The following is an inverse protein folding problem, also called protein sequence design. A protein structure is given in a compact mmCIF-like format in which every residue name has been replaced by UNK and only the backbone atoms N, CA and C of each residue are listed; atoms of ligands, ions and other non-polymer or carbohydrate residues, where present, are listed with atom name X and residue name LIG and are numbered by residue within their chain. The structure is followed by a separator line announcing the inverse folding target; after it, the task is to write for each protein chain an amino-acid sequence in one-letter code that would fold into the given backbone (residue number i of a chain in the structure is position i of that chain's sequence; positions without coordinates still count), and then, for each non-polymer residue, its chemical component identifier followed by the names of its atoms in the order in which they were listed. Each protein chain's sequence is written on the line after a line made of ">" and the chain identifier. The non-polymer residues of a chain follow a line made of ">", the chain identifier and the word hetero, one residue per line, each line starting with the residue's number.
data_IF_046749326005
#
_entry.id   IF_046749326005
#
_cell.length_a   1.000
_cell.length_b   1.000
_cell.length_c   1.000
_cell.angle_alpha   90.00
_cell.angle_beta   90.00
_cell.angle_gamma   90.00
#
_symmetry.space_group_name_H-M   'P 1'
#
loop_
_entity.id
_entity.type
_entity.pdbx_description
1 polymer ?
#
# COMPACT_ATOMS: atom_id res chain seq x y z
N UNK A 1 34.31 -2.45 -13.66
CA UNK A 1 34.64 -3.12 -11.40
C UNK A 1 33.18 -2.72 -11.29
N UNK A 2 33.70 -1.26 -10.65
CA UNK A 2 32.66 -0.49 -9.97
C UNK A 2 30.83 -0.68 -10.70
N UNK A 3 30.89 -0.41 -11.87
CA UNK A 3 29.08 -1.13 -12.50
C UNK A 3 28.84 -2.26 -11.95
N UNK A 4 29.58 -3.51 -12.00
CA UNK A 4 29.34 -4.81 -11.72
C UNK A 4 28.84 -5.16 -10.05
N UNK A 5 29.43 -3.99 -9.54
CA UNK A 5 29.65 -4.04 -8.03
C UNK A 5 27.69 -3.55 -7.64
N UNK A 6 27.82 -2.24 -7.93
CA UNK A 6 26.49 -1.63 -8.45
C UNK A 6 25.48 -2.18 -8.73
N UNK A 7 25.65 -3.32 -9.64
CA UNK A 7 24.36 -4.25 -10.71
C UNK A 7 24.15 -5.53 -9.47
N UNK A 8 25.02 -5.84 -8.80
CA UNK A 8 25.02 -6.70 -8.01
C UNK A 8 24.50 -6.29 -6.63
N UNK A 9 24.64 -5.16 -5.91
CA UNK A 9 23.89 -4.00 -4.91
C UNK A 9 22.51 -4.42 -5.47
N UNK A 10 22.32 -3.90 -6.53
CA UNK A 10 20.95 -3.23 -6.74
C UNK A 10 19.86 -4.80 -6.75
N UNK A 11 20.66 -5.76 -7.22
CA UNK A 11 20.01 -7.10 -7.22
C UNK A 11 19.99 -7.71 -5.49
N UNK A 12 20.82 -7.48 -5.42
CA UNK A 12 20.67 -8.09 -3.33
C UNK A 12 19.40 -7.10 -2.76
N UNK A 13 19.82 -6.23 -2.86
CA UNK A 13 18.58 -5.30 -2.19
C UNK A 13 16.83 -5.39 -2.62
N UNK A 14 16.72 -5.27 -4.08
CA UNK A 14 15.82 -6.15 -4.21
C UNK A 14 15.35 -7.15 -4.18
N UNK A 15 16.18 -8.32 -3.82
CA UNK A 15 16.33 -9.76 -3.28
C UNK A 15 15.52 -9.61 -1.92
N UNK A 16 16.15 -8.95 -1.17
CA UNK A 16 16.10 -8.76 0.26
C UNK A 16 14.66 -8.19 0.44
N UNK A 17 14.38 -7.18 -0.36
CA UNK A 17 12.98 -6.61 -0.22
C UNK A 17 11.70 -7.95 -0.35
N UNK A 18 12.00 -8.35 -1.33
CA UNK A 18 10.97 -9.40 -2.08
C UNK A 18 11.55 -10.51 -0.87
N UNK A 19 12.34 -10.71 0.15
CA UNK A 19 12.11 -11.88 1.26
C UNK A 19 11.42 -11.31 2.19
N UNK A 20 11.98 -10.07 2.88
CA UNK A 20 11.20 -9.40 3.96
C UNK A 20 9.72 -9.24 3.78
N UNK A 21 9.20 -8.77 2.59
CA UNK A 21 7.91 -9.32 2.30
C UNK A 21 7.57 -10.99 2.30
N UNK A 22 7.63 -11.61 1.62
CA UNK A 22 7.39 -12.67 1.77
C UNK A 22 7.70 -13.48 3.23
N UNK A 23 8.50 -13.20 4.25
CA UNK A 23 8.53 -13.29 5.82
C UNK A 23 7.54 -12.55 6.13
N UNK A 24 7.05 -11.13 6.12
CA UNK A 24 5.76 -10.22 6.47
C UNK A 24 4.49 -11.65 6.04
N UNK A 25 4.74 -11.79 4.97
CA UNK A 25 3.52 -12.66 4.25
C UNK A 25 3.52 -13.94 5.30
N UNK A 26 4.18 -14.72 5.38
CA UNK A 26 4.01 -15.89 6.32
C UNK A 26 3.54 -15.55 7.42
N UNK A 27 4.90 -14.83 8.73
CA UNK A 27 4.03 -14.41 9.82
C UNK A 27 2.61 -13.64 9.40
N UNK A 28 2.42 -13.34 8.90
CA UNK A 28 0.62 -12.58 8.52
C UNK A 28 0.25 -13.87 8.59
N UNK A 29 0.04 -14.59 7.31
CA UNK A 29 -0.70 -16.16 7.07
C UNK A 29 -1.06 -16.84 8.62
N UNK A 30 0.12 -16.92 9.90
CA UNK A 30 -0.34 -17.36 10.68
C UNK A 30 -0.97 -16.32 12.17
N UNK A 31 -1.08 -15.69 11.85
CA UNK A 31 -1.64 -14.67 12.51
C UNK A 31 -3.12 -14.29 12.05
N UNK A 32 -3.56 -14.04 10.46
CA UNK A 32 -4.73 -14.34 10.15
C UNK A 32 -5.61 -14.89 9.90
N UNK A 33 -6.41 -15.06 11.36
CA UNK A 33 -7.54 -15.85 10.98
C UNK A 33 -8.65 -14.97 11.60
N UNK A 34 -8.57 -13.64 11.87
CA UNK A 34 -9.66 -12.95 12.96
C UNK A 34 -9.90 -11.19 12.35
N UNK A 35 -8.82 -10.51 11.85
CA UNK A 35 -9.29 -9.26 12.01
C UNK A 35 -9.11 -7.77 10.46
N UNK A 36 -10.02 -7.50 10.45
CA UNK A 36 -10.20 -6.84 8.77
C UNK A 36 -8.98 -5.97 8.79
N UNK A 37 -8.24 -5.55 10.01
CA UNK A 37 -7.21 -4.74 9.98
C UNK A 37 -5.66 -5.17 9.54
N UNK A 38 -6.09 -6.10 9.43
CA UNK A 38 -4.65 -6.82 8.65
C UNK A 38 -4.45 -6.81 6.61
N UNK A 39 -6.10 -6.97 6.98
CA UNK A 39 -5.60 -6.57 4.86
C UNK A 39 -5.20 -5.11 4.36
N UNK A 40 -5.28 -4.11 5.29
CA UNK A 40 -4.95 -2.91 5.55
C UNK A 40 -3.52 -2.46 5.53
N UNK A 41 -3.21 -3.07 6.24
CA UNK A 41 -1.65 -2.71 6.64
C UNK A 41 -0.35 -3.58 5.77
N UNK A 42 -1.49 -4.95 5.04
CA UNK A 42 -0.75 -5.19 4.16
C UNK A 42 -0.21 -4.72 2.71
N UNK A 43 -1.43 -4.11 2.39
CA UNK A 43 -2.15 -3.04 1.01
C UNK A 43 -0.93 -1.79 1.50
N UNK A 44 -0.91 -1.44 2.77
CA UNK A 44 0.24 -0.58 3.20
C UNK A 44 1.30 -0.75 2.78
N UNK A 45 2.14 -2.13 3.49
CA UNK A 45 3.39 -2.64 3.16
C UNK A 45 3.76 -2.87 1.90
N UNK A 46 2.80 -3.59 1.01
CA UNK A 46 3.09 -3.40 -0.36
C UNK A 46 3.89 -2.29 -1.39
N UNK A 47 2.70 -1.33 -0.67
CA UNK A 47 2.84 0.27 -1.13
C UNK A 47 3.77 0.92 -0.90
N UNK A 48 4.42 0.66 0.23
CA UNK A 48 5.41 1.67 0.56
C UNK A 48 7.09 0.17 0.19
N UNK A 49 7.03 -0.97 -0.14
CA UNK A 49 8.01 -1.75 -0.94
C UNK A 49 7.88 -1.37 -2.50
N UNK A 50 6.88 -1.13 -2.90
CA UNK A 50 7.41 -0.43 -4.54
C UNK A 50 7.64 0.72 -4.79
N UNK A 51 7.53 1.71 -3.40
CA UNK A 51 8.30 2.86 -3.65
C UNK A 51 9.84 2.50 -3.43
N UNK A 52 10.00 1.61 -2.38
CA UNK A 52 11.49 1.24 -1.91
C UNK A 52 11.75 0.81 -3.02
N UNK A 53 12.29 -0.08 -3.83
CA UNK A 53 12.63 -0.36 -4.59
C UNK A 53 12.62 0.39 -5.78
N UNK A 54 11.56 1.42 -6.23
CA UNK A 54 11.74 2.27 -7.23
C UNK A 54 12.88 3.71 -6.40
N UNK A 55 12.96 4.04 -5.47
CA UNK A 55 13.89 4.72 -5.12
C UNK A 55 15.41 4.45 -5.17
N UNK A 56 16.03 2.86 -4.72
CA UNK A 56 17.14 2.66 -4.38
C UNK A 56 17.79 2.27 -6.02
N UNK A 57 17.40 2.36 -6.93
CA UNK A 57 18.41 3.16 -8.49
C UNK A 57 18.65 4.21 -8.28
N UNK A 58 17.80 5.12 -8.14
CA UNK A 58 18.42 6.64 -7.92
C UNK A 58 19.43 7.09 -7.43
N UNK A 59 19.13 6.90 -6.05
CA UNK A 59 20.68 7.18 -5.73
C UNK A 59 22.06 6.62 -5.28
N UNK A 60 21.69 5.42 -6.48
CA UNK A 60 22.81 4.97 -6.98
C UNK A 60 23.21 5.14 -8.40
N UNK A 61 22.90 5.64 -9.02
CA UNK A 61 22.99 6.24 -10.53
C UNK A 61 23.56 8.07 -10.21
N UNK A 62 22.45 8.52 -9.14
CA UNK A 62 23.17 9.65 -8.50
C UNK A 62 24.73 9.74 -8.37
N UNK A 63 25.10 8.69 -7.86
CA UNK A 63 26.47 8.81 -7.72
C UNK A 63 27.59 8.54 -8.53
N UNK A 64 26.91 7.78 -9.14
CA UNK A 64 28.01 7.29 -10.83
C UNK A 64 28.01 8.73 -11.38
N UNK A 65 26.95 9.26 -11.87
CA UNK A 65 26.72 10.79 -12.42
C UNK A 65 27.69 11.73 -12.19
N UNK A 66 27.84 11.71 -10.74
CA UNK A 66 28.83 12.85 -10.17
C UNK A 66 30.38 12.91 -10.36
N UNK A 67 30.18 11.58 -10.57
CA UNK A 67 31.97 11.23 -10.34
C UNK A 67 32.68 11.48 -12.27
N UNK A 68 31.47 11.77 -13.15
CA UNK A 68 31.92 11.57 -14.71
C UNK A 68 32.21 13.20 -14.90
N UNK A 69 33.75 13.01 -15.50
CA UNK A 69 33.96 13.97 -16.09
C UNK A 69 33.57 15.07 -17.08
N UNK A 70 32.73 14.45 -18.11
CA UNK A 70 32.30 15.17 -19.29
C UNK A 70 30.94 15.75 -19.22
N UNK A 71 31.15 17.29 -18.18
CA UNK A 71 30.05 17.80 -17.80
C UNK A 71 28.29 18.10 -17.95
N UNK A 72 28.48 18.38 -19.31
CA UNK A 72 26.79 18.62 -20.18
C UNK A 72 26.30 17.27 -20.26
N UNK A 73 26.74 16.67 -21.21
CA UNK A 73 25.55 15.56 -21.83
C UNK A 73 25.09 14.51 -20.87
N UNK A 74 25.94 14.18 -19.71
CA UNK A 74 24.95 13.25 -18.51
C UNK A 74 24.83 14.28 -17.66
N UNK A 75 24.63 15.35 -17.30
CA UNK A 75 24.07 15.40 -16.74
C UNK A 75 22.61 16.17 -17.01
N UNK A 76 22.24 16.32 -18.21
CA UNK A 76 21.04 16.43 -19.17
C UNK A 76 20.31 14.96 -19.11
N UNK A 77 21.16 13.65 -19.19
CA UNK A 77 20.68 12.66 -19.07
C UNK A 77 20.17 12.07 -17.83
N UNK A 78 20.61 12.59 -16.35
CA UNK A 78 20.40 12.45 -15.46
C UNK A 78 19.52 13.01 -14.89
N UNK A 79 19.22 14.61 -15.14
CA UNK A 79 18.02 15.21 -14.95
C UNK A 79 16.62 15.01 -15.78
N UNK A 80 16.77 13.72 -17.15
CA UNK A 80 15.60 13.34 -18.10
C UNK A 80 15.36 11.92 -16.92
N UNK A 81 16.68 11.45 -16.41
CA UNK A 81 16.23 10.06 -15.91
C UNK A 81 15.59 10.60 -14.51
N UNK A 82 15.79 11.12 -13.93
CA UNK A 82 15.04 11.70 -12.29
C UNK A 82 13.90 12.61 -12.76
N UNK A 83 13.23 12.93 -13.72
CA UNK A 83 12.09 13.51 -14.26
C UNK A 83 11.40 12.29 -14.51
N UNK A 84 11.89 11.30 -15.41
CA UNK A 84 10.96 10.12 -15.30
C UNK A 84 10.95 9.16 -14.27
N UNK A 85 11.80 9.09 -13.79
CA UNK A 85 11.86 8.24 -11.84
C UNK A 85 10.77 9.13 -10.78
N UNK A 86 10.40 10.35 -10.95
CA UNK A 86 9.59 11.42 -10.35
C UNK A 86 8.06 10.87 -10.70
N UNK A 87 8.07 11.01 -11.80
CA UNK A 87 6.90 10.76 -12.76
C UNK A 87 6.34 9.59 -11.97
N UNK A 88 6.96 8.41 -12.95
CA UNK A 88 6.72 7.42 -11.91
C UNK A 88 6.13 7.14 -10.49
N UNK A 89 7.03 7.46 -9.45
CA UNK A 89 6.87 7.46 -8.34
C UNK A 89 5.71 8.62 -7.57
N UNK A 90 5.25 9.06 -8.12
CA UNK A 90 3.83 9.86 -8.17
C UNK A 90 2.83 9.30 -8.23
N UNK A 91 2.34 8.10 -9.19
CA UNK A 91 1.51 7.17 -9.46
C UNK A 91 1.12 6.31 -7.72
N UNK A 92 2.29 5.79 -7.45
CA UNK A 92 2.16 4.72 -5.86
C UNK A 92 1.83 5.90 -4.94
N UNK A 93 2.31 6.69 -4.74
CA UNK A 93 2.35 8.33 -3.82
C UNK A 93 1.20 8.28 -3.55
N UNK A 94 0.49 9.02 -4.94
CA UNK A 94 -1.30 9.22 -4.78
C UNK A 94 -2.30 8.01 -4.27
N UNK A 95 -1.68 6.88 -4.99
CA UNK A 95 -2.56 5.49 -4.08
C UNK A 95 -2.60 5.73 -2.73
N UNK A 96 -1.29 5.86 -2.23
CA UNK A 96 -0.95 5.58 -0.41
C UNK A 96 -1.98 6.77 0.20
N UNK A 97 -1.98 8.12 -0.34
CA UNK A 97 -2.16 8.97 -0.10
C UNK A 97 -3.70 8.85 -0.01
N UNK A 98 -4.82 8.44 -1.23
CA UNK A 98 -5.83 7.66 -1.11
C UNK A 98 -6.21 6.73 -0.09
N UNK A 99 -5.74 5.58 -0.07
CA UNK A 99 -5.70 4.89 1.13
C UNK A 99 -5.61 5.74 2.26
N UNK A 100 -4.66 6.01 3.09
CA UNK A 100 -4.10 6.57 3.68
C UNK A 100 -5.44 7.91 4.55
N UNK A 101 -5.71 8.52 3.00
CA UNK A 101 -6.96 9.68 3.70
C UNK A 101 -8.17 8.68 3.41
N UNK A 102 -8.83 7.34 3.32
CA UNK A 102 -9.76 6.57 3.25
C UNK A 102 -9.61 6.13 4.77
N UNK A 103 -8.39 5.31 5.15
CA UNK A 103 -7.84 4.74 6.52
C UNK A 103 -8.21 5.95 7.76
N UNK A 104 -8.18 6.89 7.21
CA UNK A 104 -8.27 8.08 8.45
C UNK A 104 -10.14 8.00 8.58
N UNK A 105 -10.82 8.42 7.58
CA UNK A 105 -12.64 7.70 7.86
C UNK A 105 -12.53 6.52 8.12
N UNK A 106 -12.16 5.46 8.48
CA UNK A 106 -12.01 4.27 8.38
C UNK A 106 -13.31 3.77 7.74
N UNK A 107 -12.83 3.55 6.79
CA UNK A 107 -13.56 2.94 4.99
C UNK A 107 -12.82 1.75 4.43
N UNK A 108 -13.59 0.47 5.30
CA UNK A 108 -13.02 -0.77 4.75
C UNK A 108 -13.27 -0.83 3.28
N UNK A 109 -12.48 -1.63 2.68
CA UNK A 109 -12.64 -2.21 0.96
C UNK A 109 -14.10 -2.57 0.59
N UNK A 110 -14.97 -2.80 1.72
CA UNK A 110 -16.74 -3.15 1.05
C UNK A 110 -17.04 -1.39 1.58
N UNK A 111 -17.11 -0.61 2.50
CA UNK A 111 -17.88 0.10 2.94
C UNK A 111 -17.18 1.07 4.14
N UNK A 112 -18.40 1.83 4.64
CA UNK A 112 -17.91 2.40 5.96
C UNK A 112 -18.82 2.03 7.10
N UNK A 113 -18.23 2.08 8.19
CA UNK A 113 -19.24 2.03 9.31
C UNK A 113 -20.33 3.14 9.36
N UNK A 114 -21.45 2.66 10.23
CA UNK A 114 -22.57 2.92 9.85
C UNK A 114 -22.60 3.91 11.09
N UNK A 115 -23.00 4.99 11.38
CA UNK A 115 -23.72 5.97 12.06
C UNK A 115 -24.94 5.68 12.93
N UNK A 116 -24.63 5.73 14.18
CA UNK A 116 -26.01 5.46 15.23
C UNK A 116 -27.33 5.92 14.68
N UNK A 117 -27.18 7.12 13.88
CA UNK A 117 -28.64 7.51 13.20
C UNK A 117 -29.21 6.61 12.36
N UNK A 118 -27.87 6.12 11.17
CA UNK A 118 -28.55 5.24 10.13
C UNK A 118 -28.90 4.00 10.80
N UNK A 119 -28.72 3.21 11.96
CA UNK A 119 -29.13 2.37 12.52
C UNK A 119 -30.14 2.29 13.58
N UNK A 120 -31.32 3.75 13.45
CA UNK A 120 -32.19 4.19 14.26
C UNK A 120 -33.09 4.01 13.01
N UNK A 121 -33.21 4.13 11.84
CA UNK A 121 -33.66 4.20 10.67
C UNK A 121 -33.86 2.83 10.42
N UNK A 122 -32.93 1.84 10.45
CA UNK A 122 -33.03 0.02 10.01
C UNK A 122 -34.21 -0.13 11.24
N UNK A 123 -34.02 -1.52 10.41
CA UNK A 123 -34.97 -2.34 11.30
C UNK A 123 -33.95 -3.41 12.86
N UNK A 124 -32.58 -2.42 13.21
CA UNK A 124 -32.16 -2.77 14.51
C UNK A 124 -31.14 -3.89 14.08
N UNK A 125 -31.43 -4.57 13.49
CA UNK A 125 -30.90 -6.51 12.86
C UNK A 125 -30.27 -6.13 11.85
N UNK A 126 -29.21 -7.59 11.60
CA UNK A 126 -28.91 -7.81 10.17
C UNK A 126 -29.44 -8.76 9.88
N UNK A 127 -29.50 -8.49 8.59
CA UNK A 127 -30.36 -9.57 7.59
C UNK A 127 -29.14 -10.99 7.64
N UNK A 128 -28.41 -11.18 7.99
CA UNK A 128 -27.10 -12.47 7.80
C UNK A 128 -27.15 -13.28 8.81
N UNK A 129 -26.92 -13.04 10.07
CA UNK A 129 -27.05 -13.31 11.34
C UNK A 129 -28.66 -12.62 12.02
N UNK A 130 -29.17 -12.21 11.74
CA UNK A 130 -30.72 -11.46 12.26
C UNK A 130 -30.52 -11.22 13.65
N UNK A 131 -29.75 -11.20 14.44
CA UNK A 131 -29.46 -10.73 15.67
C UNK A 131 -28.84 -9.12 15.43
N UNK A 132 -28.74 -8.22 16.42
CA UNK A 132 -28.46 -6.86 16.56
C UNK A 132 -27.21 -6.52 16.01
N UNK A 133 -27.07 -5.24 15.29
CA UNK A 133 -25.95 -5.04 14.52
C UNK A 133 -24.43 -5.14 15.69
N UNK A 134 -23.22 -5.96 15.71
CA UNK A 134 -21.86 -5.98 16.30
C UNK A 134 -21.23 -5.26 15.09
N UNK A 135 -20.62 -4.16 15.07
CA UNK A 135 -19.93 -3.28 14.29
C UNK A 135 -20.20 -3.64 13.20
N UNK A 136 -21.35 -2.24 12.90
CA UNK A 136 -22.12 -2.37 11.89
C UNK A 136 -21.51 -1.51 10.28
N UNK A 137 -21.25 -1.96 9.32
CA UNK A 137 -20.41 -1.81 7.58
C UNK A 137 -21.60 -1.43 7.09
N UNK A 138 -21.91 -0.07 6.36
CA UNK A 138 -22.81 0.49 5.10
C UNK A 138 -21.94 -0.12 4.42
N UNK A 139 -22.31 -0.82 2.90
CA UNK A 139 -21.87 -0.88 1.99
C UNK A 139 -21.77 0.22 1.22
N UNK A 140 -20.95 0.05 0.19
CA UNK A 140 -21.12 1.38 -0.62
C UNK A 140 -21.23 0.67 -2.06
N UNK A 141 -22.22 0.50 -3.34
CA UNK A 141 -22.75 2.02 -3.48
C UNK A 141 -24.02 2.11 -3.14
N UNK A 142 -24.74 0.08 -2.51
CA UNK A 142 -26.10 -0.14 -2.13
C UNK A 142 -26.69 0.19 -1.14
N UNK A 143 -25.39 1.01 0.24
CA UNK A 143 -25.73 1.44 1.55
C UNK A 143 -26.38 0.47 2.01
N UNK A 144 -26.15 -0.82 2.10
CA UNK A 144 -26.98 -1.87 2.87
C UNK A 144 -25.64 -1.67 4.02
N UNK A 145 -26.57 -2.17 5.04
CA UNK A 145 -25.98 -2.42 6.43
C UNK A 145 -25.98 -4.19 6.82
N UNK A 146 -24.64 -4.42 7.46
CA UNK A 146 -24.59 -5.55 7.81
C UNK A 146 -23.44 -5.53 9.03
N UNK A 147 -23.15 -6.70 9.61
CA UNK A 147 -22.26 -7.03 10.63
C UNK A 147 -20.61 -7.12 10.02
N UNK A 148 -19.60 -6.61 10.59
CA UNK A 148 -18.31 -6.81 9.69
C UNK A 148 -18.01 -8.64 9.65
N UNK A 149 -18.42 -8.80 10.63
CA UNK A 149 -18.32 -10.75 10.50
C UNK A 149 -19.22 -11.30 9.58
N UNK A 150 -20.27 -10.79 9.34
CA UNK A 150 -21.18 -11.45 8.75
C UNK A 150 -21.11 -11.26 7.25
N UNK A 151 -19.73 -10.23 6.85
CA UNK A 151 -19.41 -10.12 4.95
C UNK A 151 -17.86 -10.04 5.16
N UNK A 152 -17.64 -11.27 6.11
CA UNK A 152 -15.88 -11.20 6.33
C UNK A 152 -15.84 -13.08 6.51
N UNK A 153 -16.92 -13.78 6.46
CA UNK A 153 -17.16 -15.38 6.64
C UNK A 153 -16.97 -15.31 5.31
#
# INVERSE_FOLDING_TARGET
>A
MLLVFIFIYEHVMKCLVVIMIAVAFYVSGEILQREGHCILSYTFIQNFSKIYRMVVPISIWYLWFIESKNTVFYKFLFFTYLATKVYVLLLPIKKLFKGGKNLWHRQFSFGRYSTQQELDEFTGKCSICIDQFVNPVTLNPCNHIFCENCITQ
#
